data_IF_124488833554
#
_entry.id   IF_124488833554
#
_cell.length_a   1.000
_cell.length_b   1.000
_cell.length_c   1.000
_cell.angle_alpha   90.00
_cell.angle_beta   90.00
_cell.angle_gamma   90.00
#
_symmetry.space_group_name_H-M   'P 1'
#
loop_
_entity.id
_entity.type
_entity.pdbx_description
1 polymer ?
#
# COMPACT_ATOMS: atom_id res chain seq x y z
N UNK A 1 -5.57 -1.31 18.13
CA UNK A 1 -6.00 -1.33 16.83
C UNK A 1 -5.77 -2.05 15.75
N UNK A 2 -6.76 -2.67 15.02
CA UNK A 2 -6.56 -3.69 13.75
C UNK A 2 -5.84 -3.03 12.99
N UNK A 3 -4.70 -3.68 12.10
CA UNK A 3 -4.29 -3.84 11.26
C UNK A 3 -5.10 -3.86 9.98
N UNK A 4 -4.94 -2.88 9.08
CA UNK A 4 -6.03 -3.38 7.77
C UNK A 4 -4.97 -3.96 6.78
N UNK A 5 -5.53 -4.57 6.24
CA UNK A 5 -4.59 -5.35 4.87
C UNK A 5 -5.57 -5.02 3.76
N UNK A 6 -5.13 -5.26 2.46
CA UNK A 6 -4.92 -5.20 1.28
C UNK A 6 -4.78 -6.76 0.24
N UNK A 7 -6.26 -6.73 0.09
CA UNK A 7 -6.23 -8.59 -0.49
C UNK A 7 -6.19 -7.94 -2.31
N UNK A 8 -5.19 -8.62 -2.90
CA UNK A 8 -4.70 -8.14 -4.05
C UNK A 8 -5.59 -8.96 -5.18
N UNK A 9 -5.78 -8.50 -6.24
CA UNK A 9 -6.31 -9.02 -7.62
C UNK A 9 -5.61 -9.49 -8.47
N UNK A 10 -5.41 -10.09 -9.13
CA UNK A 10 -4.53 -10.76 -10.32
C UNK A 10 -3.83 -9.18 -10.93
N UNK A 11 -2.57 -8.82 -10.99
CA UNK A 11 -2.41 -7.82 -12.20
C UNK A 11 -1.95 -6.57 -11.21
N UNK A 12 -2.80 -6.96 -10.28
CA UNK A 12 -2.23 -5.45 -9.31
C UNK A 12 -0.79 -4.64 -8.98
N UNK A 13 -0.86 -3.81 -8.96
CA UNK A 13 0.91 -3.25 -8.87
C UNK A 13 1.13 -2.68 -7.63
N UNK A 14 1.98 -2.13 -7.08
CA UNK A 14 2.28 -1.54 -5.98
C UNK A 14 1.56 -0.04 -5.77
N UNK A 15 1.73 0.80 -7.11
CA UNK A 15 1.13 1.70 -7.38
C UNK A 15 0.06 1.83 -7.65
N UNK A 16 -0.71 0.95 -7.74
CA UNK A 16 -2.05 0.84 -8.19
C UNK A 16 -3.24 0.63 -6.80
N UNK A 17 -2.37 -0.45 -5.94
CA UNK A 17 -2.35 -0.30 -4.40
C UNK A 17 -2.78 0.82 -3.90
N UNK A 18 -1.56 1.70 -3.60
CA UNK A 18 -1.90 2.69 -3.22
C UNK A 18 -2.32 3.92 -3.44
N UNK A 19 -2.28 4.00 -4.84
CA UNK A 19 -3.80 5.17 -5.37
C UNK A 19 -4.71 4.13 -4.76
N UNK A 20 -5.63 3.38 -4.43
CA UNK A 20 -7.10 3.04 -4.50
C UNK A 20 -7.08 3.30 -2.86
N UNK A 21 -6.24 2.59 -2.42
CA UNK A 21 -6.19 2.58 -0.43
C UNK A 21 -5.79 4.07 0.24
N UNK A 22 -4.95 4.37 -0.79
CA UNK A 22 -4.64 6.04 0.16
C UNK A 22 -4.95 7.57 -0.77
N UNK A 23 -5.25 7.15 -2.20
CA UNK A 23 -5.58 7.94 -3.31
C UNK A 23 -4.45 8.75 -3.41
N UNK A 24 -3.44 8.22 -3.03
CA UNK A 24 -1.86 8.53 -4.04
C UNK A 24 -1.20 7.90 -4.35
N UNK A 25 -0.34 7.68 -5.34
CA UNK A 25 0.63 6.94 -5.67
C UNK A 25 1.62 6.98 -4.54
N UNK A 26 1.99 8.08 -4.17
CA UNK A 26 3.12 8.85 -3.66
C UNK A 26 3.19 7.97 -2.22
N UNK A 27 2.24 7.43 -1.99
CA UNK A 27 2.24 6.65 -0.92
C UNK A 27 2.54 5.03 -0.96
N UNK A 28 3.31 4.92 -2.65
CA UNK A 28 3.65 3.47 -3.13
C UNK A 28 4.85 3.28 -2.14
N UNK A 29 5.73 3.85 -1.26
CA UNK A 29 7.22 3.92 -1.06
C UNK A 29 6.67 3.37 0.39
N UNK A 30 6.13 3.85 1.24
CA UNK A 30 5.39 3.22 2.34
C UNK A 30 4.75 1.93 2.28
N UNK A 31 3.89 1.87 1.89
CA UNK A 31 3.29 0.59 1.45
C UNK A 31 4.48 -0.60 1.29
N UNK A 32 5.77 -0.49 0.02
CA UNK A 32 6.64 -1.51 0.10
C UNK A 32 7.92 -1.53 1.59
N UNK A 33 7.55 -0.35 1.93
CA UNK A 33 8.62 -0.24 3.27
C UNK A 33 8.20 -1.17 4.31
N UNK A 34 6.85 -1.45 4.14
CA UNK A 34 5.89 -2.26 5.52
C UNK A 34 5.63 -3.55 4.93
N UNK A 35 6.19 -3.90 3.72
CA UNK A 35 5.58 -5.29 3.55
C UNK A 35 6.95 -5.60 2.38
N UNK A 36 8.48 -5.78 3.47
CA UNK A 36 9.64 -6.27 2.54
C UNK A 36 9.70 -7.36 2.26
N UNK A 37 8.79 -8.34 2.82
CA UNK A 37 8.85 -9.68 1.65
C UNK A 37 8.14 -9.68 0.69
N UNK A 38 7.77 -9.34 0.50
CA UNK A 38 6.68 -9.02 -1.15
C UNK A 38 7.33 -8.19 -2.34
N UNK A 39 8.30 -7.42 -1.64
CA UNK A 39 8.75 -6.49 -2.52
C UNK A 39 9.50 -6.96 -4.12
N UNK A 40 9.71 -8.52 -3.82
CA UNK A 40 9.99 -8.74 -5.56
C UNK A 40 8.70 -8.97 -6.09
N UNK A 41 7.59 -8.99 -5.85
CA UNK A 41 6.63 -8.59 -7.15
C UNK A 41 6.38 -7.21 -7.29
N UNK A 42 6.31 -7.32 -8.68
CA UNK A 42 6.39 -6.21 -9.66
C UNK A 42 4.89 -6.23 -9.75
N UNK A 43 4.40 -7.38 -9.92
CA UNK A 43 2.88 -7.48 -10.52
C UNK A 43 2.26 -8.57 -9.68
N UNK A 44 1.12 -8.16 -8.78
CA UNK A 44 0.78 -8.74 -7.82
C UNK A 44 -0.40 -10.46 -8.21
N UNK A 45 0.15 -11.39 -7.95
CA UNK A 45 -1.14 -12.57 -8.13
C UNK A 45 -2.18 -12.60 -7.09
N UNK A 46 -3.49 -12.81 -7.39
CA UNK A 46 -4.58 -12.66 -6.74
C UNK A 46 -4.21 -13.20 -5.20
N UNK A 47 -5.13 -12.57 -4.51
CA UNK A 47 -5.32 -13.48 -3.16
C UNK A 47 -3.74 -12.91 -2.02
N UNK A 48 -3.12 -11.54 -2.18
CA UNK A 48 -1.68 -11.86 -1.66
C UNK A 48 -1.96 -10.50 -0.40
N UNK A 49 -1.58 -10.78 0.59
CA UNK A 49 -2.33 -9.88 1.68
C UNK A 49 -0.92 -8.77 1.96
N UNK A 50 -1.46 -7.28 1.59
CA UNK A 50 -0.49 -6.51 1.81
C UNK A 50 -0.83 -6.10 3.65
N UNK A 51 -0.04 -5.32 3.87
CA UNK A 51 -0.30 -4.64 5.37
C UNK A 51 -0.53 -3.10 4.57
N UNK A 52 -1.41 -2.85 5.53
CA UNK A 52 -1.76 -1.18 5.08
C UNK A 52 -1.55 -0.49 6.56
N UNK A 53 0.09 0.01 6.60
CA UNK A 53 0.66 1.45 7.25
C UNK A 53 -0.70 2.56 7.52
N UNK A 54 -0.76 3.10 9.20
CA UNK A 54 -1.58 4.10 9.29
C UNK A 54 -0.88 5.27 9.05
N UNK A 55 -1.28 6.27 8.20
CA UNK A 55 -0.74 7.55 7.56
C UNK A 55 -1.01 8.39 8.68
N UNK A 56 -0.49 9.03 9.50
CA UNK A 56 -0.22 10.18 10.58
C UNK A 56 -1.25 11.15 9.87
N UNK A 57 -2.13 11.57 10.43
CA UNK A 57 -2.83 12.76 9.97
C UNK A 57 -2.32 14.16 10.03
N UNK A 58 -1.76 14.20 10.82
CA UNK A 58 -0.36 15.21 11.03
C UNK A 58 0.31 15.49 9.71
N UNK A 59 0.62 14.27 9.66
CA UNK A 59 1.60 14.43 8.88
C UNK A 59 1.67 14.47 7.50
N UNK A 60 0.41 13.92 7.15
CA UNK A 60 -0.24 13.92 6.44
C UNK A 60 -0.22 15.20 5.24
N UNK A 61 0.61 16.00 6.14
CA UNK A 61 1.00 16.65 5.12
C UNK A 61 0.90 17.75 4.18
N UNK A 62 0.10 17.42 3.97
CA UNK A 62 0.02 18.55 2.91
C UNK A 62 -0.24 19.29 3.79
N UNK A 63 -0.21 20.09 2.84
CA UNK A 63 -0.22 21.39 3.63
C UNK A 63 -1.74 21.35 3.21
N UNK A 64 -1.68 21.96 3.44
CA UNK A 64 -2.87 22.07 3.02
C UNK A 64 -2.81 22.68 2.84
#
# INVERSE_FOLDING_TARGET
>A
MAKKVYITKSGDTWDMVAKEVYGDELYTSLLMSNNQELIEYFVFPENISIALPEIPKEESLLPD
#
